data_IF_647059213937
#
_entry.id   IF_647059213937
#
_cell.length_a   1.000
_cell.length_b   1.000
_cell.length_c   1.000
_cell.angle_alpha   90.00
_cell.angle_beta   90.00
_cell.angle_gamma   90.00
#
_symmetry.space_group_name_H-M   'P 1'
#
loop_
_entity.id
_entity.type
_entity.pdbx_description
1 polymer ?
#
# COMPACT_ATOMS: atom_id res chain seq x y z
N UNK A 1 8.47 22.51 -14.47
CA UNK A 1 8.66 22.53 -12.94
C UNK A 1 6.94 22.94 -12.56
N UNK A 2 6.43 21.81 -12.21
CA UNK A 2 5.16 22.41 -12.21
C UNK A 2 4.95 21.68 -10.67
N UNK A 3 4.81 22.70 -9.84
CA UNK A 3 4.70 22.46 -8.39
C UNK A 3 3.91 21.18 -8.17
N UNK A 4 4.00 20.42 -7.26
CA UNK A 4 3.38 19.21 -6.68
C UNK A 4 2.68 20.12 -5.59
N UNK A 5 1.72 20.17 -5.70
CA UNK A 5 0.24 20.86 -5.04
C UNK A 5 0.35 20.33 -3.44
N UNK A 6 0.64 21.28 -2.23
CA UNK A 6 0.34 20.71 -1.17
C UNK A 6 -0.40 20.37 -0.71
N UNK A 7 -0.56 19.12 -0.91
CA UNK A 7 -1.46 18.33 -0.14
C UNK A 7 -1.23 18.72 1.20
N UNK A 8 -2.69 18.97 2.21
CA UNK A 8 -2.75 19.51 3.10
C UNK A 8 -2.25 18.03 3.86
N UNK A 9 -0.87 17.57 4.04
CA UNK A 9 -1.21 16.54 5.40
C UNK A 9 -1.49 16.75 6.79
N UNK A 10 -1.97 15.74 6.71
CA UNK A 10 -2.68 15.54 7.98
C UNK A 10 -2.56 14.52 8.83
N UNK A 11 -2.27 14.98 10.17
CA UNK A 11 -1.90 13.63 11.40
C UNK A 11 -2.56 12.69 11.36
N UNK A 12 -2.25 11.48 11.24
CA UNK A 12 -2.89 10.22 11.55
C UNK A 12 -3.79 10.79 12.75
N UNK A 13 -5.36 10.41 12.59
CA UNK A 13 -6.18 10.69 13.82
C UNK A 13 -6.23 8.93 14.22
N UNK A 14 -5.16 8.50 14.53
CA UNK A 14 -5.34 7.01 14.92
C UNK A 14 -3.40 6.44 15.01
N UNK A 15 -3.70 5.42 16.12
CA UNK A 15 -2.49 5.30 16.28
C UNK A 15 -1.39 4.60 15.88
N UNK A 16 -0.47 5.10 15.72
CA UNK A 16 0.57 5.12 14.83
C UNK A 16 2.53 4.84 15.19
N UNK A 17 2.25 4.31 16.97
CA UNK A 17 3.32 4.17 17.68
C UNK A 17 4.31 3.05 16.61
N UNK A 18 3.48 1.81 16.69
CA UNK A 18 4.33 0.67 15.44
C UNK A 18 4.98 1.70 14.55
N UNK A 19 5.15 3.14 14.06
CA UNK A 19 6.37 3.19 13.45
C UNK A 19 7.54 3.84 14.15
N UNK A 20 7.48 3.97 15.32
CA UNK A 20 8.55 4.05 16.04
C UNK A 20 9.15 2.93 16.28
N UNK A 21 8.81 1.60 16.05
CA UNK A 21 9.56 0.66 16.31
C UNK A 21 11.16 0.81 16.14
N UNK A 22 11.82 0.26 16.60
CA UNK A 22 13.61 0.42 16.31
C UNK A 22 13.68 -0.46 14.73
N UNK A 23 13.19 -1.16 14.93
CA UNK A 23 13.13 -2.02 13.54
C UNK A 23 13.26 -1.28 12.18
N UNK A 24 11.67 -0.68 12.53
CA UNK A 24 11.38 0.03 10.97
C UNK A 24 12.10 1.41 11.16
N UNK A 25 11.99 1.99 12.04
CA UNK A 25 13.55 3.45 12.34
C UNK A 25 14.48 3.35 11.67
N UNK A 26 14.84 1.76 11.52
CA UNK A 26 16.01 1.22 11.27
C UNK A 26 16.33 1.61 10.01
N UNK A 27 15.05 0.54 9.57
CA UNK A 27 14.86 0.71 7.72
C UNK A 27 14.50 1.18 6.72
N UNK A 28 13.86 2.16 7.53
CA UNK A 28 13.27 3.80 7.07
C UNK A 28 14.47 4.79 6.81
N UNK A 29 14.99 5.13 7.62
CA UNK A 29 16.46 5.62 7.89
C UNK A 29 17.18 5.08 6.89
N UNK A 30 17.49 3.78 6.76
CA UNK A 30 18.18 3.39 5.54
C UNK A 30 17.68 3.49 3.69
N UNK A 31 16.53 3.23 3.73
CA UNK A 31 15.89 3.28 2.71
C UNK A 31 15.63 4.70 1.93
N UNK A 32 15.44 5.41 2.96
CA UNK A 32 15.56 7.65 2.58
C UNK A 32 16.95 7.88 2.77
N UNK A 33 18.09 7.31 2.99
CA UNK A 33 19.24 8.05 3.04
C UNK A 33 19.88 8.57 1.44
N UNK A 34 19.37 8.23 0.76
CA UNK A 34 19.43 8.83 -0.40
C UNK A 34 18.62 9.43 -1.11
N UNK A 35 17.33 10.20 -0.42
CA UNK A 35 16.14 10.86 -0.96
C UNK A 35 15.02 10.21 -1.44
N UNK A 36 14.81 8.71 -1.15
CA UNK A 36 13.78 8.09 -1.74
C UNK A 36 12.73 8.61 -0.46
N UNK A 37 11.08 8.82 -0.95
CA UNK A 37 9.89 8.46 -0.18
C UNK A 37 9.63 7.15 0.15
N UNK A 38 9.78 6.78 1.40
CA UNK A 38 9.05 5.53 2.25
C UNK A 38 7.66 5.78 2.28
N UNK A 39 6.74 5.05 2.51
CA UNK A 39 5.25 5.07 2.80
C UNK A 39 4.71 3.62 3.07
N UNK A 40 4.03 3.72 4.35
CA UNK A 40 3.36 2.58 4.64
C UNK A 40 1.83 2.52 4.34
N UNK A 41 1.67 1.33 4.17
CA UNK A 41 0.34 1.37 3.00
C UNK A 41 -0.36 -0.18 2.89
N UNK A 42 -1.74 -0.21 2.83
CA UNK A 42 -2.60 -1.59 2.64
C UNK A 42 -2.88 -1.72 4.09
N UNK A 43 -2.68 -3.06 4.48
CA UNK A 43 -3.49 -3.54 5.08
C UNK A 43 -2.33 -2.88 6.84
N UNK A 44 -1.60 -2.71 6.99
CA UNK A 44 -0.91 -1.89 7.93
C UNK A 44 -1.92 -0.78 8.66
N UNK A 45 -1.55 0.06 7.56
CA UNK A 45 -2.21 1.50 7.83
C UNK A 45 -3.91 1.23 8.29
N UNK A 46 -4.88 0.65 7.22
CA UNK A 46 -6.32 0.08 7.47
C UNK A 46 -6.14 -0.64 8.85
N UNK A 47 -5.74 -1.62 9.43
CA UNK A 47 -5.30 -2.27 10.33
C UNK A 47 -5.52 -1.23 11.75
N UNK A 48 -4.27 -0.15 11.28
CA UNK A 48 -4.22 0.73 12.94
C UNK A 48 -5.54 1.60 12.56
N UNK A 49 -6.16 1.96 11.85
CA UNK A 49 -7.39 3.13 11.78
C UNK A 49 -8.33 2.27 12.26
N UNK A 50 -8.53 1.27 12.13
CA UNK A 50 -9.69 0.19 12.73
C UNK A 50 -9.42 -0.41 14.20
N UNK A 51 -7.97 0.07 14.64
CA UNK A 51 -7.87 -0.59 15.71
C UNK A 51 -7.56 -2.34 16.04
N UNK A 52 -7.06 -2.95 14.65
CA UNK A 52 -7.28 -4.42 14.64
C UNK A 52 -5.52 -4.76 14.52
N UNK A 53 -5.25 -5.77 14.81
CA UNK A 53 -3.64 -6.52 14.73
C UNK A 53 -3.05 -6.48 13.40
N UNK A 54 -2.12 -6.64 13.18
CA UNK A 54 -1.14 -6.77 11.93
C UNK A 54 0.45 -7.61 12.30
N UNK A 55 0.36 -8.56 11.45
CA UNK A 55 1.88 -9.13 11.63
C UNK A 55 2.96 -8.29 10.79
N UNK A 56 2.49 -8.03 9.53
CA UNK A 56 3.08 -7.30 8.38
C UNK A 56 3.20 -6.11 7.80
N UNK A 57 3.97 -5.54 7.93
CA UNK A 57 4.59 -3.89 7.26
C UNK A 57 4.47 -4.21 5.81
N UNK A 58 3.57 -3.44 5.13
CA UNK A 58 3.59 -3.25 3.71
C UNK A 58 3.96 -1.95 3.48
N UNK A 59 5.44 -1.82 2.95
CA UNK A 59 6.10 -0.02 2.48
C UNK A 59 5.72 -0.46 0.93
N UNK A 60 5.36 0.90 0.30
CA UNK A 60 5.68 1.68 -0.33
C UNK A 60 7.27 2.60 -1.16
N UNK A 61 7.26 2.41 -2.03
CA UNK A 61 8.63 3.12 -2.11
C UNK A 61 8.79 3.63 -3.34
N UNK A 62 9.81 5.08 -3.73
CA UNK A 62 9.53 5.36 -5.47
C UNK A 62 10.95 5.14 -6.10
N UNK A 63 11.65 4.25 -5.19
CA UNK A 63 12.86 3.80 -6.14
C UNK A 63 12.68 2.28 -6.86
N UNK A 64 13.52 1.59 -7.45
CA UNK A 64 13.35 0.53 -7.86
C UNK A 64 13.85 -0.76 -6.77
N UNK A 65 13.22 -2.01 -7.11
CA UNK A 65 13.80 -3.27 -6.22
C UNK A 65 14.95 -3.40 -6.17
N UNK A 66 16.20 -2.77 -7.06
CA UNK A 66 17.65 -3.46 -7.33
C UNK A 66 18.26 -1.98 -6.54
N UNK A 67 17.42 -0.82 -6.44
CA UNK A 67 18.10 0.26 -5.68
C UNK A 67 17.90 0.10 -4.03
N UNK A 68 16.69 -0.54 -3.82
CA UNK A 68 15.96 -0.96 -2.55
C UNK A 68 17.30 -2.08 -1.62
N UNK A 69 17.40 -3.09 -2.71
CA UNK A 69 18.75 -4.54 -2.52
C UNK A 69 19.75 -3.72 -2.01
N UNK A 70 20.27 -2.37 -3.12
CA UNK A 70 21.68 -2.08 -2.77
C UNK A 70 21.19 -1.24 -1.43
N UNK A 71 20.46 -0.65 -0.98
CA UNK A 71 20.64 0.07 0.01
C UNK A 71 21.13 -0.96 1.74
N UNK A 72 20.16 -2.26 1.34
CA UNK A 72 19.42 -2.58 2.55
C UNK A 72 20.82 -3.81 2.51
N UNK A 73 22.25 -3.87 1.38
CA UNK A 73 23.20 -4.93 1.20
C UNK A 73 24.41 -5.31 2.42
N UNK A 74 24.36 -3.74 3.34
CA UNK A 74 25.17 -4.01 4.70
C UNK A 74 24.53 -3.85 5.80
N UNK A 75 23.04 -4.06 6.03
CA UNK A 75 22.17 -4.73 6.96
C UNK A 75 22.20 -6.24 6.94
N UNK A 76 22.52 -6.41 8.26
CA UNK A 76 21.74 -7.21 8.87
C UNK A 76 20.58 -8.10 8.83
N UNK A 77 19.80 -8.66 7.72
CA UNK A 77 18.38 -8.71 7.14
C UNK A 77 18.72 -9.92 5.87
N UNK A 78 17.39 -10.85 5.99
CA UNK A 78 17.24 -12.04 4.75
C UNK A 78 16.53 -10.88 3.51
N UNK A 79 16.35 -10.79 2.53
CA UNK A 79 16.14 -10.31 1.45
C UNK A 79 15.41 -11.49 0.61
N UNK A 80 14.22 -11.91 0.64
CA UNK A 80 13.43 -13.02 -0.47
C UNK A 80 12.94 -12.17 -1.54
N UNK A 81 13.28 -12.60 -2.60
CA UNK A 81 13.29 -11.76 -4.15
C UNK A 81 11.41 -12.38 -4.89
N UNK A 82 11.17 -13.41 -4.10
CA UNK A 82 10.13 -14.00 -5.02
C UNK A 82 8.85 -13.58 -5.80
N UNK A 83 9.21 -11.74 -5.42
CA UNK A 83 8.11 -11.13 -5.84
C UNK A 83 8.78 -9.61 -6.97
N UNK A 84 10.36 -9.67 -6.85
CA UNK A 84 11.19 -8.97 -7.73
C UNK A 84 10.36 -8.37 -9.08
N UNK A 85 10.05 -10.02 -9.83
CA UNK A 85 9.49 -9.58 -11.10
C UNK A 85 7.87 -8.42 -11.36
N UNK A 86 7.62 -8.44 -9.81
CA UNK A 86 6.24 -7.57 -9.83
C UNK A 86 6.88 -6.02 -8.86
N UNK A 87 8.01 -6.12 -8.79
CA UNK A 87 8.37 -4.62 -7.76
C UNK A 87 8.27 -4.76 -6.69
N UNK A 88 8.25 -6.01 -6.02
CA UNK A 88 7.88 -6.14 -4.54
C UNK A 88 9.58 -7.03 -3.80
N UNK A 89 10.24 -6.62 -2.77
CA UNK A 89 11.13 -7.27 -1.94
C UNK A 89 10.22 -7.77 -0.78
N UNK A 90 10.32 -8.94 -0.13
CA UNK A 90 10.09 -9.05 0.95
C UNK A 90 11.10 -9.10 1.87
N UNK A 91 11.82 -8.48 3.15
CA UNK A 91 12.44 -8.21 4.00
C UNK A 91 12.48 -9.05 5.59
N UNK A 92 13.16 -9.04 5.76
CA UNK A 92 12.95 -10.16 7.63
C UNK A 92 14.57 -9.24 7.97
N UNK A 93 13.52 -8.51 9.21
CA UNK A 93 14.58 -8.07 10.31
C UNK A 93 14.28 -8.76 11.35
N UNK A 94 14.70 -9.39 12.79
CA UNK A 94 14.28 -9.74 13.60
C UNK A 94 13.43 -10.47 13.73
N UNK A 95 12.88 -11.06 13.14
CA UNK A 95 11.79 -12.33 12.50
C UNK A 95 10.18 -11.44 11.97
N UNK A 96 10.56 -9.85 11.94
CA UNK A 96 9.59 -9.13 11.61
C UNK A 96 9.83 -9.13 9.89
N UNK A 97 8.83 -9.62 9.26
CA UNK A 97 8.68 -9.36 7.36
C UNK A 97 7.73 -8.08 7.16
N UNK A 98 8.45 -7.51 6.27
CA UNK A 98 8.74 -6.01 5.32
C UNK A 98 8.19 -6.50 4.28
N UNK A 99 7.05 -6.26 3.72
CA UNK A 99 6.74 -5.92 2.56
C UNK A 99 7.32 -4.44 1.43
N UNK A 100 8.34 -4.68 1.10
CA UNK A 100 9.02 -3.28 0.11
C UNK A 100 8.35 -3.14 -1.43
N UNK A 101 7.22 -2.55 -1.66
CA UNK A 101 6.82 -2.44 -2.96
C UNK A 101 7.03 -1.82 -3.68
N UNK A 102 8.29 -1.09 -5.01
CA UNK A 102 8.17 -0.37 -5.63
C UNK A 102 6.96 0.72 -6.19
N UNK A 103 6.94 2.21 -6.20
CA UNK A 103 6.06 2.38 -6.72
C UNK A 103 5.82 2.21 -8.13
N UNK A 104 4.92 1.67 -8.77
CA UNK A 104 4.31 1.25 -9.99
C UNK A 104 3.01 1.32 -10.51
N UNK A 105 2.99 1.35 -11.63
CA UNK A 105 1.58 0.99 -12.77
C UNK A 105 1.82 -0.62 -13.54
N UNK A 106 0.57 -0.85 -13.55
CA UNK A 106 0.31 -2.19 -13.92
C UNK A 106 0.43 -1.65 -15.91
N UNK A 107 1.01 -2.30 -16.90
CA UNK A 107 0.61 -2.17 -18.11
C UNK A 107 -0.44 -3.05 -18.69
N UNK A 108 -0.02 -4.20 -18.22
CA UNK A 108 -0.86 -5.19 -18.93
C UNK A 108 -0.99 -6.32 -17.54
N UNK A 109 -2.44 -7.02 -17.34
CA UNK A 109 -2.27 -8.05 -16.26
C UNK A 109 -3.18 -9.19 -16.99
N UNK A 110 -2.60 -10.15 -16.30
CA UNK A 110 -3.00 -11.73 -16.52
C UNK A 110 -2.98 -12.49 -14.89
N UNK A 111 -4.51 -12.31 -14.75
CA UNK A 111 -4.99 -12.22 -12.90
C UNK A 111 -3.98 -11.93 -12.06
N UNK A 112 -2.88 -12.94 -11.58
CA UNK A 112 -2.26 -12.04 -10.19
C UNK A 112 -0.80 -11.53 -10.68
N UNK A 113 -0.52 -12.04 -11.84
CA UNK A 113 0.88 -11.46 -12.99
C UNK A 113 0.31 -10.48 -13.93
N UNK A 114 1.72 -9.22 -13.61
CA UNK A 114 1.39 -7.89 -14.32
C UNK A 114 2.76 -7.62 -15.12
N UNK A 115 2.94 -7.07 -16.28
CA UNK A 115 4.13 -6.90 -16.59
C UNK A 115 3.90 -4.94 -15.95
N UNK A 116 4.82 -4.30 -15.16
CA UNK A 116 4.88 -3.47 -14.24
C UNK A 116 5.99 -2.55 -14.86
N UNK A 117 5.57 -1.51 -14.78
CA UNK A 117 6.82 0.04 -14.97
C UNK A 117 6.85 0.65 -13.75
N UNK A 118 7.90 0.90 -13.20
CA UNK A 118 8.00 1.91 -12.27
C UNK A 118 8.03 3.65 -12.61
N UNK A 119 7.51 3.67 -11.32
CA UNK A 119 7.32 5.29 -11.47
C UNK A 119 7.46 5.92 -10.06
N UNK A 120 7.82 7.18 -10.31
CA UNK A 120 8.02 7.96 -8.85
C UNK A 120 6.58 8.76 -8.56
N UNK A 121 5.32 8.35 -9.52
CA UNK A 121 4.29 9.28 -8.82
C UNK A 121 3.13 8.00 -7.85
N UNK A 122 2.98 8.58 -6.94
CA UNK A 122 2.54 8.19 -5.75
C UNK A 122 0.77 8.19 -6.34
N UNK A 123 0.39 8.74 -7.09
CA UNK A 123 -1.28 8.94 -7.50
C UNK A 123 -1.18 7.34 -8.64
N UNK A 124 -0.01 6.89 -9.04
CA UNK A 124 0.15 6.42 -10.20
C UNK A 124 -0.09 4.63 -9.62
N UNK A 125 0.99 4.32 -8.62
CA UNK A 125 0.72 3.61 -7.54
C UNK A 125 -0.45 3.14 -6.91
N UNK A 126 -1.13 4.62 -6.41
CA UNK A 126 -2.38 4.14 -5.95
C UNK A 126 -4.16 3.99 -6.96
N UNK A 127 -3.85 4.05 -8.03
CA UNK A 127 -4.85 3.69 -9.08
C UNK A 127 -4.52 2.01 -9.06
N UNK A 128 -3.36 1.56 -9.12
CA UNK A 128 -3.50 0.36 -9.28
C UNK A 128 -3.90 -0.57 -8.38
N UNK A 129 -4.12 -0.07 -7.27
CA UNK A 129 -4.62 -0.73 -6.25
C UNK A 129 -6.13 -0.83 -6.04
N UNK A 130 -6.47 -2.28 -5.56
CA UNK A 130 -7.51 -2.92 -5.53
C UNK A 130 -8.93 -2.30 -5.07
N UNK A 131 -8.76 -1.35 -3.35
CA UNK A 131 -9.67 -0.64 -2.88
C UNK A 131 -9.47 0.55 -2.42
N UNK A 132 -10.24 1.36 -2.51
CA UNK A 132 -10.13 2.95 -1.90
C UNK A 132 -9.22 3.20 -0.41
N UNK A 133 -9.84 2.03 0.06
CA UNK A 133 -9.39 2.30 1.69
C UNK A 133 -7.72 1.52 1.77
N UNK A 134 -7.63 0.68 1.04
CA UNK A 134 -6.21 0.14 0.86
C UNK A 134 -5.41 1.09 0.04
N UNK A 135 -5.82 2.10 -1.13
CA UNK A 135 -4.65 3.21 -1.13
C UNK A 135 -4.61 4.21 -0.58
N UNK A 136 -4.68 3.92 1.02
CA UNK A 136 -4.24 5.30 1.73
C UNK A 136 -2.88 4.66 2.00
N UNK A 137 -2.06 5.92 2.22
CA UNK A 137 -0.46 6.20 2.46
C UNK A 137 -0.56 6.53 3.82
N UNK A 138 0.54 6.46 4.47
CA UNK A 138 1.15 6.80 6.01
C UNK A 138 2.76 7.05 5.58
N UNK A 139 2.93 8.73 5.87
CA UNK A 139 4.75 8.77 5.87
C UNK A 139 5.58 8.81 7.20
N UNK A 140 6.68 8.27 6.88
CA UNK A 140 7.16 8.20 7.70
C UNK A 140 7.43 9.21 9.33
N UNK A 141 6.43 10.54 9.04
CA UNK A 141 6.30 11.30 10.27
C UNK A 141 5.09 10.89 10.89
N UNK A 142 4.45 10.34 10.03
CA UNK A 142 3.10 9.63 10.89
C UNK A 142 1.90 10.84 10.13
N UNK A 143 1.80 11.68 8.95
CA UNK A 143 1.25 11.68 8.37
C UNK A 143 0.51 11.38 7.11
N UNK A 144 -0.81 11.56 6.82
CA UNK A 144 -1.82 10.70 6.15
C UNK A 144 -1.49 11.43 4.40
N UNK A 145 -0.93 10.27 3.69
CA UNK A 145 -1.01 10.58 2.11
C UNK A 145 -2.13 10.20 1.43
N UNK A 146 -3.06 10.93 1.07
CA UNK A 146 -4.00 10.44 0.33
C UNK A 146 -4.54 10.90 -1.35
N UNK A 147 -3.47 10.06 -2.42
CA UNK A 147 -3.51 10.79 -3.49
C UNK A 147 -4.73 10.73 -4.68
N UNK A 148 -5.43 9.74 -3.90
CA UNK A 148 -7.33 9.78 -4.52
C UNK A 148 -8.20 10.24 -4.26
N UNK A 149 -7.97 10.77 -2.60
CA UNK A 149 -9.50 12.08 -2.14
C UNK A 149 -10.47 10.64 -1.53
N UNK A 150 -9.67 9.89 -1.19
CA UNK A 150 -10.79 8.20 -0.55
C UNK A 150 -10.60 8.21 1.26
N UNK A 151 -9.78 8.72 1.89
CA UNK A 151 -9.81 8.68 3.21
C UNK A 151 -10.97 8.27 3.83
N UNK A 152 -11.98 9.22 3.26
CA UNK A 152 -13.76 9.21 3.60
C UNK A 152 -14.17 7.56 3.75
N UNK A 153 -13.34 6.97 2.68
CA UNK A 153 -13.92 5.50 2.44
C UNK A 153 -13.16 4.35 3.56
N UNK A 154 -12.33 4.63 3.89
CA UNK A 154 -11.48 4.24 5.42
C UNK A 154 -12.19 4.88 6.70
N UNK A 155 -12.80 5.99 6.38
CA UNK A 155 -13.14 6.28 7.61
C UNK A 155 -14.46 5.76 7.60
N UNK A 156 -15.43 5.21 6.65
CA UNK A 156 -16.78 4.79 6.76
C UNK A 156 -16.65 3.15 6.70
N UNK A 157 -15.66 2.55 6.67
CA UNK A 157 -15.14 1.13 6.25
C UNK A 157 -16.47 0.51 5.30
N UNK A 158 -16.30 1.47 4.38
CA UNK A 158 -16.85 1.50 2.61
C UNK A 158 -15.91 0.50 1.57
N UNK A 159 -16.46 -0.56 1.37
CA UNK A 159 -16.14 -1.31 0.04
C UNK A 159 -16.14 -0.85 -0.95
N UNK A 160 -14.93 -0.29 -1.49
CA UNK A 160 -15.05 0.11 -3.06
C UNK A 160 -14.22 -0.04 -3.76
N UNK A 161 -14.29 -0.39 -5.02
CA UNK A 161 -12.87 -0.11 -5.55
C UNK A 161 -12.71 0.61 -6.09
N UNK A 162 -10.91 0.74 -6.25
CA UNK A 162 -10.23 2.10 -7.24
C UNK A 162 -10.52 2.10 -8.41
N UNK A 163 -11.69 3.37 -8.75
CA UNK A 163 -12.14 3.32 -10.14
C UNK A 163 -12.83 2.58 -10.64
N UNK A 164 -13.05 1.95 -12.00
CA UNK A 164 -13.93 1.04 -12.44
C UNK A 164 -14.15 -0.31 -11.99
N UNK A 165 -15.01 -0.78 -10.91
CA UNK A 165 -15.15 -2.06 -10.39
C UNK A 165 -15.20 -3.37 -11.60
N UNK A 166 -15.77 -3.33 -12.97
CA UNK A 166 -15.42 -4.08 -14.01
C UNK A 166 -14.25 -4.55 -14.23
N UNK A 167 -13.92 -3.31 -14.54
CA UNK A 167 -12.15 -3.43 -15.10
C UNK A 167 -11.67 -3.74 -14.18
N UNK A 168 -11.46 -3.78 -12.74
CA UNK A 168 -10.31 -3.88 -11.60
C UNK A 168 -10.71 -5.73 -11.38
N UNK A 169 -12.25 -6.05 -11.78
CA UNK A 169 -12.49 -7.45 -11.45
C UNK A 169 -11.94 -8.40 -12.99
N UNK A 170 -11.98 -8.09 -13.87
CA UNK A 170 -11.35 -8.27 -14.79
C UNK A 170 -9.70 -8.58 -15.15
N UNK A 171 -9.32 -7.74 -14.30
CA UNK A 171 -7.74 -7.54 -14.43
C UNK A 171 -7.41 -8.90 -13.56
N UNK A 172 -8.22 -9.06 -12.37
CA UNK A 172 -8.16 -9.94 -11.64
C UNK A 172 -9.25 -10.27 -11.04
N UNK A 173 -9.30 -11.35 -11.01
CA UNK A 173 -10.98 -11.95 -10.08
C UNK A 173 -10.73 -12.28 -8.74
N UNK A 174 -9.81 -12.66 -8.36
CA UNK A 174 -9.87 -13.22 -6.83
C UNK A 174 -9.97 -11.40 -5.94
N UNK A 175 -10.11 -10.29 -6.81
CA UNK A 175 -10.71 -9.07 -6.25
C UNK A 175 -12.10 -9.31 -6.26
N UNK A 176 -12.77 -10.21 -6.81
CA UNK A 176 -14.48 -10.68 -6.03
C UNK A 176 -14.56 -11.83 -4.59
N UNK A 177 -13.14 -12.57 -3.96
CA UNK A 177 -13.17 -13.07 -3.12
C UNK A 177 -13.08 -11.94 -2.33
N UNK A 178 -11.61 -11.31 -2.22
CA UNK A 178 -11.17 -9.96 -1.56
C UNK A 178 -12.77 -8.65 -1.16
N UNK A 179 -13.57 -8.65 -2.12
CA UNK A 179 -14.51 -7.84 -2.20
C UNK A 179 -15.24 -8.79 -1.25
N UNK A 180 -16.11 -9.28 -1.05
CA UNK A 180 -16.95 -10.59 0.37
C UNK A 180 -16.10 -10.61 1.13
N UNK A 181 -14.98 -11.14 1.41
CA UNK A 181 -14.15 -11.07 2.64
C UNK A 181 -14.10 -9.40 2.95
N UNK A 182 -13.75 -8.72 2.91
CA UNK A 182 -14.19 -7.56 3.35
C UNK A 182 -15.41 -6.76 3.54
N UNK A 183 -16.30 -6.54 2.82
CA UNK A 183 -17.70 -6.71 2.92
C UNK A 183 -18.09 -7.73 4.66
N UNK A 184 -18.12 -9.13 4.85
CA UNK A 184 -17.70 -9.45 6.16
C UNK A 184 -17.32 -8.59 7.07
N UNK A 185 -16.23 -8.56 6.90
CA UNK A 185 -15.38 -7.41 8.24
C UNK A 185 -15.80 -6.36 8.29
N UNK A 186 -16.40 -5.64 7.52
CA UNK A 186 -16.79 -4.36 7.91
C UNK A 186 -18.39 -4.22 7.47
N UNK A 187 -19.89 -4.81 8.00
CA UNK A 187 -20.93 -4.91 7.61
C UNK A 187 -21.85 -4.14 7.57
N UNK A 188 -21.68 -3.39 8.91
CA UNK A 188 -22.11 -2.13 9.63
C UNK A 188 -22.32 -0.78 8.74
N UNK A 189 -21.32 -0.47 7.79
CA UNK A 189 -21.24 0.48 6.78
C UNK A 189 -21.78 0.36 5.46
N UNK A 190 -21.70 -1.24 4.92
CA UNK A 190 -22.18 -1.50 3.66
C UNK A 190 -23.72 -2.26 3.43
N UNK A 191 -24.39 -1.85 4.34
CA UNK A 191 -26.05 -2.11 4.22
C UNK A 191 -26.70 -2.02 2.37
N UNK A 192 -26.41 -1.43 1.76
CA UNK A 192 -26.47 -0.76 0.36
C UNK A 192 -25.80 -1.71 -0.53
N UNK A 193 -25.39 -2.38 -0.48
CA UNK A 193 -24.35 -2.95 -1.67
C UNK A 193 -25.05 -3.40 -3.17
N UNK A 194 -24.72 -2.44 -3.81
CA UNK A 194 -25.47 -3.03 -5.03
C UNK A 194 -24.59 -3.58 -5.99
N UNK A 195 -25.62 -4.83 -6.19
CA UNK A 195 -24.78 -6.20 -6.93
C UNK A 195 -25.01 -6.29 -8.28
N UNK A 196 -25.35 -5.14 -8.86
CA UNK A 196 -25.22 -4.59 -10.43
C UNK A 196 -23.82 -4.38 -10.71
N UNK A 197 -23.12 -3.99 -10.16
CA UNK A 197 -21.65 -4.25 -10.76
C UNK A 197 -20.69 -5.51 -10.69
N UNK A 198 -21.33 -6.72 -10.19
CA UNK A 198 -20.70 -7.96 -10.34
C UNK A 198 -21.30 -8.80 -11.31
N UNK A 199 -22.35 -8.11 -12.53
CA UNK A 199 -22.98 -9.03 -13.08
C UNK A 199 -22.39 -8.79 -14.61
#
# INVERSE_FOLDING_TARGET
MKSLQQNNLIKAPFDISWLLEKDILRISKILTSRGANLYAVGGSVRASYWKEEFDNIDFAINITPHEVKELLKNIKCTIIQTGIEYGTLSVIINKKLFEITSFRKDIETFGRKAIVKYTNCIKQDAKRRDFTFNAIYLNMKGEIVDPLGNFSDLAKGKVKFVGDPKKRILEDHLRILRFFRFLSKYPLQNKRVNFRTLK
#
